data_IF_958019776309
#
_entry.id   IF_958019776309
#
_cell.length_a   1.000
_cell.length_b   1.000
_cell.length_c   1.000
_cell.angle_alpha   90.00
_cell.angle_beta   90.00
_cell.angle_gamma   90.00
#
_symmetry.space_group_name_H-M   'P 1'
#
loop_
_entity.id
_entity.type
_entity.pdbx_description
1 polymer ?
#
# COMPACT_ATOMS: atom_id res chain seq x y z
N UNK A 1 22.79 -78.12 -29.26
CA UNK A 1 21.50 -78.37 -30.17
C UNK A 1 20.26 -77.15 -30.02
N UNK A 2 19.68 -76.64 -31.31
CA UNK A 2 18.43 -76.28 -30.65
C UNK A 2 18.98 -74.35 -30.78
N UNK A 3 19.24 -73.94 -31.95
CA UNK A 3 18.13 -72.88 -32.94
C UNK A 3 17.59 -71.77 -32.19
N UNK A 4 18.15 -70.59 -33.02
CA UNK A 4 17.28 -69.26 -32.92
C UNK A 4 15.83 -68.79 -32.07
N UNK A 5 16.48 -67.13 -32.46
CA UNK A 5 15.73 -65.90 -32.85
C UNK A 5 14.51 -65.32 -32.05
N UNK A 6 14.62 -64.08 -31.30
CA UNK A 6 13.57 -63.84 -31.18
C UNK A 6 13.69 -62.50 -30.18
N UNK A 7 14.10 -61.26 -30.78
CA UNK A 7 13.94 -60.06 -30.39
C UNK A 7 12.38 -59.70 -30.38
N UNK A 8 11.05 -59.07 -29.71
CA UNK A 8 10.44 -58.10 -29.96
C UNK A 8 9.46 -58.24 -28.36
N UNK A 9 9.21 -57.25 -27.84
CA UNK A 9 8.65 -55.67 -27.87
C UNK A 9 9.10 -55.11 -26.30
N UNK A 10 9.34 -54.26 -26.11
CA UNK A 10 9.31 -53.09 -24.97
C UNK A 10 7.90 -52.74 -24.98
N UNK A 11 7.27 -53.64 -23.89
CA UNK A 11 5.71 -52.85 -23.43
C UNK A 11 6.12 -51.59 -22.45
N UNK A 12 5.72 -50.49 -23.31
CA UNK A 12 5.94 -49.19 -22.44
C UNK A 12 4.87 -49.32 -20.91
N UNK A 13 5.64 -49.09 -19.85
CA UNK A 13 4.79 -49.11 -19.10
C UNK A 13 4.52 -47.66 -18.29
N UNK A 14 3.45 -47.74 -17.99
CA UNK A 14 2.42 -46.50 -17.93
C UNK A 14 3.11 -45.25 -17.33
N UNK A 15 3.03 -44.15 -17.95
CA UNK A 15 3.67 -43.08 -17.27
C UNK A 15 2.81 -42.97 -16.23
N UNK A 16 3.01 -43.08 -14.86
CA UNK A 16 2.77 -41.78 -14.09
C UNK A 16 1.96 -40.78 -13.86
N UNK A 17 0.89 -40.95 -13.60
CA UNK A 17 0.03 -39.57 -13.85
C UNK A 17 -0.07 -38.65 -12.87
N UNK A 18 0.96 -39.36 -12.04
CA UNK A 18 1.21 -38.33 -10.85
C UNK A 18 2.43 -37.45 -10.85
N UNK A 19 2.64 -36.87 -12.15
CA UNK A 19 4.17 -36.15 -11.99
C UNK A 19 3.54 -35.00 -13.04
N UNK A 20 2.59 -35.20 -13.79
CA UNK A 20 1.78 -33.62 -14.08
C UNK A 20 1.07 -33.33 -13.20
N UNK A 21 0.78 -33.33 -11.87
CA UNK A 21 -0.69 -33.07 -11.07
C UNK A 21 0.81 -31.59 -9.89
N UNK A 22 2.30 -32.16 -9.99
CA UNK A 22 3.33 -31.54 -9.25
C UNK A 22 3.92 -30.33 -9.84
N UNK A 23 3.98 -30.08 -10.73
CA UNK A 23 4.42 -29.18 -12.08
C UNK A 23 3.43 -28.39 -12.04
N UNK A 24 2.20 -28.40 -12.38
CA UNK A 24 0.91 -27.55 -12.16
C UNK A 24 0.99 -26.65 -10.79
N UNK A 25 0.87 -27.25 -9.91
CA UNK A 25 0.89 -26.63 -8.56
C UNK A 25 1.89 -25.39 -8.11
N UNK A 26 3.41 -25.65 -8.82
CA UNK A 26 4.56 -24.52 -8.79
C UNK A 26 4.37 -23.48 -9.48
N UNK A 27 3.80 -23.60 -10.43
CA UNK A 27 3.95 -22.67 -11.87
C UNK A 27 2.77 -22.05 -11.19
N UNK A 28 1.35 -22.97 -10.70
CA UNK A 28 0.37 -21.59 -10.68
C UNK A 28 0.15 -20.71 -9.54
N UNK A 29 1.69 -20.49 -8.38
CA UNK A 29 1.50 -19.57 -7.35
C UNK A 29 2.14 -18.27 -8.22
N UNK A 30 2.74 -18.11 -9.42
CA UNK A 30 3.06 -16.68 -10.09
C UNK A 30 1.93 -16.06 -10.47
N UNK A 31 0.52 -15.87 -10.62
CA UNK A 31 -0.69 -15.26 -11.45
C UNK A 31 -1.79 -14.83 -10.33
N UNK A 32 -1.31 -15.06 -8.83
CA UNK A 32 -2.74 -13.70 -7.99
C UNK A 32 -1.60 -13.43 -6.95
N UNK A 33 -1.01 -12.77 -7.24
CA UNK A 33 -0.81 -11.09 -6.03
C UNK A 33 -0.91 -9.99 -7.25
N UNK A 34 -2.13 -9.72 -7.35
CA UNK A 34 -3.02 -8.69 -8.17
C UNK A 34 -4.59 -8.38 -6.90
N UNK A 35 -4.34 -7.63 -6.23
CA UNK A 35 -5.56 -7.31 -5.18
C UNK A 35 -4.99 -8.25 -3.71
N UNK A 36 -4.20 -7.25 -2.82
CA UNK A 36 -4.82 -6.10 -2.00
C UNK A 36 -3.95 -5.20 -1.90
N UNK A 37 -3.72 -4.16 -2.81
CA UNK A 37 -3.29 -3.09 -1.82
C UNK A 37 -4.41 -2.78 -0.82
N UNK A 38 -3.81 -2.47 0.59
CA UNK A 38 -5.00 -2.81 1.01
C UNK A 38 -5.89 -1.55 1.03
N UNK A 39 -7.54 -2.09 0.76
CA UNK A 39 -8.50 -1.00 0.42
C UNK A 39 -8.62 0.06 1.86
N UNK A 40 -7.61 0.65 2.25
CA UNK A 40 -7.51 1.79 3.68
C UNK A 40 -8.91 2.39 2.32
N UNK A 41 -9.79 2.73 3.14
CA UNK A 41 -11.16 3.30 2.14
C UNK A 41 -10.13 4.69 2.44
N UNK A 42 -10.62 4.97 0.92
CA UNK A 42 -9.40 6.19 0.33
C UNK A 42 -10.70 7.25 1.10
N UNK A 43 -10.30 8.01 2.46
CA UNK A 43 -11.05 9.07 2.59
C UNK A 43 -12.08 9.83 1.69
N UNK A 44 -12.90 10.26 1.21
CA UNK A 44 -13.71 10.79 0.09
C UNK A 44 -13.11 12.52 1.23
N UNK A 45 -12.53 13.05 0.81
CA UNK A 45 -12.28 14.24 0.88
C UNK A 45 -13.30 15.07 0.21
N UNK A 46 -14.38 15.65 0.70
CA UNK A 46 -15.18 17.07 0.02
C UNK A 46 -14.39 18.23 0.18
N UNK A 47 -14.68 19.25 -0.87
CA UNK A 47 -14.00 20.05 -1.40
C UNK A 47 -14.13 21.30 -0.42
N UNK A 48 -14.29 21.61 0.73
CA UNK A 48 -14.06 22.44 1.61
C UNK A 48 -13.10 21.59 2.59
N UNK A 49 -13.34 20.59 3.18
CA UNK A 49 -11.93 19.78 3.14
C UNK A 49 -10.80 20.07 2.66
N UNK A 50 -10.69 19.62 1.50
CA UNK A 50 -9.79 19.95 0.27
C UNK A 50 -9.32 21.13 0.74
N UNK A 51 -10.32 22.40 0.52
CA UNK A 51 -9.65 23.76 0.94
C UNK A 51 -8.99 24.07 2.36
N UNK A 52 -9.38 23.35 3.46
CA UNK A 52 -8.91 23.49 4.77
C UNK A 52 -7.39 23.33 4.66
N UNK A 53 -7.70 21.89 3.94
CA UNK A 53 -5.90 21.10 3.96
C UNK A 53 -5.12 21.66 3.57
N UNK A 54 -5.38 22.20 2.27
CA UNK A 54 -4.57 23.79 1.66
C UNK A 54 -4.15 24.94 2.55
N UNK A 55 -5.15 25.48 3.26
CA UNK A 55 -5.01 26.52 4.30
C UNK A 55 -4.35 26.19 5.14
N UNK A 56 -4.83 24.72 6.04
CA UNK A 56 -3.24 24.43 7.03
C UNK A 56 -2.43 24.24 6.68
N UNK A 57 -1.38 23.42 5.46
CA UNK A 57 -0.57 23.69 4.90
C UNK A 57 0.00 24.74 4.75
N UNK A 58 -0.33 26.08 4.09
CA UNK A 58 -0.12 27.11 4.14
C UNK A 58 -0.03 28.05 5.08
N UNK A 59 -0.43 27.83 5.93
CA UNK A 59 -0.27 28.78 6.97
C UNK A 59 0.80 27.97 8.00
N UNK A 60 1.20 26.45 7.96
CA UNK A 60 2.00 26.40 9.12
C UNK A 60 3.51 26.25 8.40
N UNK A 61 3.14 26.37 6.96
CA UNK A 61 4.55 25.93 6.43
C UNK A 61 5.46 27.07 5.39
N UNK A 62 4.40 28.27 5.06
CA UNK A 62 4.13 29.05 3.95
C UNK A 62 4.63 28.71 2.89
N UNK A 63 4.26 27.20 2.83
CA UNK A 63 4.51 27.22 1.20
C UNK A 63 3.40 26.91 0.24
N UNK A 64 3.44 27.49 -0.63
CA UNK A 64 2.02 28.28 -1.71
C UNK A 64 1.86 26.77 -2.87
N UNK A 65 1.27 25.84 -2.05
CA UNK A 65 1.06 24.66 -3.50
C UNK A 65 -0.30 24.71 -3.57
N UNK A 66 -0.92 24.22 -4.74
CA UNK A 66 -1.95 23.56 -5.50
C UNK A 66 -2.83 22.95 -4.21
N UNK A 67 -3.98 23.14 -4.43
CA UNK A 67 -5.15 22.32 -3.32
C UNK A 67 -4.88 20.71 -3.12
N UNK A 68 -4.84 20.09 -4.36
CA UNK A 68 -4.64 18.86 -4.55
C UNK A 68 -3.12 18.15 -4.30
N UNK A 69 -1.96 19.06 -3.52
CA UNK A 69 -0.53 18.42 -3.45
C UNK A 69 -1.35 18.56 -1.73
N UNK A 70 -1.47 19.21 -0.84
CA UNK A 70 -2.06 19.52 -0.26
C UNK A 70 -3.37 18.10 0.09
N UNK A 71 -4.24 18.00 -0.33
CA UNK A 71 -5.28 16.70 -0.53
C UNK A 71 -4.31 15.14 -0.56
N UNK A 72 -2.94 15.30 -1.40
CA UNK A 72 -1.85 14.12 -1.56
C UNK A 72 -1.09 13.65 -0.39
N UNK A 73 -0.39 14.64 0.25
CA UNK A 73 -0.11 14.48 1.31
C UNK A 73 -1.00 13.93 2.36
N UNK A 74 -2.70 14.66 2.99
CA UNK A 74 -3.26 14.16 3.57
C UNK A 74 -3.43 12.71 3.74
N UNK A 75 -3.86 12.41 2.20
CA UNK A 75 -4.42 10.92 1.49
C UNK A 75 -3.18 9.84 2.43
N UNK A 76 -1.90 10.49 1.43
CA UNK A 76 -0.76 9.19 2.26
C UNK A 76 -0.58 9.40 3.65
N UNK A 77 -0.78 10.57 4.25
CA UNK A 77 -1.36 10.35 5.66
C UNK A 77 -2.10 9.38 6.02
N UNK A 78 -2.94 9.55 5.49
CA UNK A 78 -4.39 8.15 6.04
C UNK A 78 -4.38 7.10 5.47
N UNK A 79 -3.33 6.64 4.34
CA UNK A 79 -3.17 5.51 4.23
C UNK A 79 -2.18 5.08 5.01
N UNK A 80 -0.99 5.65 5.47
CA UNK A 80 0.04 4.63 6.27
C UNK A 80 -0.37 4.85 7.77
N UNK A 81 -1.10 5.68 7.84
CA UNK A 81 -1.96 5.67 9.50
C UNK A 81 -0.84 6.85 10.52
N UNK A 82 -0.42 8.01 9.73
CA UNK A 82 0.41 9.23 10.08
C UNK A 82 -0.26 9.70 11.42
N UNK A 83 -1.57 9.75 11.67
CA UNK A 83 -1.71 9.66 13.36
C UNK A 83 -1.26 9.26 14.55
N UNK A 84 -0.37 8.09 13.73
CA UNK A 84 1.32 7.67 14.76
C UNK A 84 2.22 8.60 14.39
N UNK A 85 2.68 9.09 15.77
CA UNK A 85 3.97 10.18 15.03
C UNK A 85 4.57 9.42 14.40
N UNK A 86 5.38 7.81 14.76
CA UNK A 86 6.55 7.67 13.89
C UNK A 86 6.17 7.74 12.36
N UNK A 87 5.17 7.49 12.08
CA UNK A 87 4.69 7.04 10.30
C UNK A 87 4.01 8.67 10.76
N UNK A 88 3.59 9.64 11.17
CA UNK A 88 3.94 11.13 10.87
C UNK A 88 5.21 11.18 10.03
N UNK A 89 6.22 11.66 11.23
CA UNK A 89 7.32 11.94 11.07
C UNK A 89 8.15 11.10 9.28
N UNK A 90 7.98 9.98 8.88
CA UNK A 90 8.32 9.67 7.86
C UNK A 90 7.71 9.69 6.69
N UNK A 91 5.93 10.36 6.48
CA UNK A 91 5.32 10.81 5.74
C UNK A 91 5.83 12.11 5.64
N UNK A 92 6.41 12.96 6.36
CA UNK A 92 6.79 14.39 6.19
C UNK A 92 8.41 14.13 5.52
N UNK A 93 9.33 13.51 6.41
CA UNK A 93 10.11 13.38 5.48
C UNK A 93 10.21 13.16 4.05
N UNK A 94 9.09 12.22 3.67
CA UNK A 94 9.19 12.01 2.18
C UNK A 94 8.47 12.20 1.58
N UNK A 95 7.27 13.60 2.08
CA UNK A 95 6.70 14.33 1.64
C UNK A 95 7.58 15.60 0.38
N UNK A 96 8.64 15.23 0.53
CA UNK A 96 9.62 16.12 -0.33
C UNK A 96 9.53 16.00 -1.50
N UNK A 97 9.02 14.15 -2.09
CA UNK A 97 8.16 14.29 -3.40
C UNK A 97 6.82 14.86 -3.90
N UNK A 98 5.84 15.35 -3.01
CA UNK A 98 5.25 15.54 -3.33
C UNK A 98 4.82 17.37 -3.24
N UNK A 99 5.77 17.69 -2.06
CA UNK A 99 5.58 19.61 -2.14
C UNK A 99 7.03 20.06 -2.33
N UNK A 100 8.29 19.59 -2.22
CA UNK A 100 9.46 19.45 -2.86
C UNK A 100 10.42 19.73 -1.97
N UNK A 101 10.25 20.00 -0.68
CA UNK A 101 10.20 19.81 0.68
C UNK A 101 9.95 18.72 2.29
N UNK A 102 10.80 18.50 3.00
CA UNK A 102 10.18 18.03 4.16
C UNK A 102 8.68 18.66 5.01
N UNK A 103 7.79 17.83 5.01
CA UNK A 103 7.28 18.71 5.98
C UNK A 103 7.26 17.96 7.49
N UNK A 104 7.30 19.21 8.72
CA UNK A 104 6.92 18.71 10.41
C UNK A 104 5.65 17.90 10.48
N UNK A 105 6.06 17.17 11.25
CA UNK A 105 5.62 15.38 11.36
C UNK A 105 4.21 15.85 12.18
N UNK A 106 4.18 17.13 12.99
CA UNK A 106 2.70 17.66 13.02
C UNK A 106 1.59 18.34 12.56
N UNK A 107 2.55 18.84 11.21
CA UNK A 107 1.46 19.31 10.40
C UNK A 107 1.20 18.15 9.68
N UNK A 108 1.89 17.18 8.95
CA UNK A 108 1.16 15.73 8.59
C UNK A 108 0.06 15.07 9.32
N UNK A 109 0.17 15.16 11.09
CA UNK A 109 -0.47 14.30 11.42
C UNK A 109 -1.87 15.35 11.74
N UNK A 110 -1.71 16.53 11.66
CA UNK A 110 -2.69 17.74 11.35
C UNK A 110 -4.25 17.29 9.93
N UNK A 111 -2.89 17.56 8.92
CA UNK A 111 -3.54 17.08 7.69
C UNK A 111 -4.35 15.65 7.52
N UNK A 112 -3.89 14.62 7.93
CA UNK A 112 -4.21 13.10 8.43
C UNK A 112 -5.72 13.08 9.10
N UNK A 113 -5.76 13.88 9.97
CA UNK A 113 -6.72 13.69 10.89
C UNK A 113 -7.76 14.62 10.70
N UNK A 114 -7.33 15.82 10.01
CA UNK A 114 -8.79 16.46 9.57
C UNK A 114 -9.07 15.49 8.15
N UNK A 115 -8.49 14.76 7.36
CA UNK A 115 -8.55 14.72 6.15
C UNK A 115 -9.44 13.01 6.25
N UNK A 116 -9.41 12.18 7.67
CA UNK A 116 -10.04 11.06 7.70
C UNK A 116 -10.31 10.66 9.21
N UNK A 117 -10.71 11.76 10.13
CA UNK A 117 -10.66 11.65 11.27
C UNK A 117 -11.84 10.30 11.89
N UNK A 118 -12.70 9.78 10.86
CA UNK A 118 -13.80 8.70 11.14
C UNK A 118 -12.72 7.93 11.65
N UNK A 119 -11.57 7.45 10.66
CA UNK A 119 -10.76 6.62 10.32
C UNK A 119 -9.57 6.50 11.45
N UNK A 120 -9.61 7.30 12.18
CA UNK A 120 -8.55 7.67 13.46
C UNK A 120 -8.87 7.19 14.79
N UNK A 121 -7.85 5.91 15.30
CA UNK A 121 -8.00 5.87 16.53
C UNK A 121 -8.37 7.09 17.51
N UNK A 122 -9.76 6.68 18.47
CA UNK A 122 -10.33 7.92 19.36
C UNK A 122 -8.60 8.07 20.41
N UNK A 123 -7.75 7.45 20.91
CA UNK A 123 -6.78 7.32 21.26
C UNK A 123 -5.83 8.17 20.88
N UNK A 124 -5.81 8.03 19.38
CA UNK A 124 -4.67 9.40 18.80
C UNK A 124 -5.05 10.89 19.33
N UNK A 125 -6.35 10.82 18.41
CA UNK A 125 -7.37 11.95 18.81
C UNK A 125 -7.05 12.64 20.15
N UNK A 126 -7.00 11.65 21.19
CA UNK A 126 -7.28 12.32 22.76
C UNK A 126 -4.98 12.58 23.09
N UNK A 127 -4.66 12.23 22.01
CA UNK A 127 -3.10 12.06 22.53
C UNK A 127 -2.52 13.65 21.20
N UNK A 128 -3.08 13.70 20.64
CA UNK A 128 -3.42 15.19 20.06
C UNK A 128 -1.92 15.03 18.85
N UNK A 129 -1.75 15.92 18.56
CA UNK A 129 -0.65 16.21 16.98
C UNK A 129 0.74 15.96 18.17
N UNK A 130 2.11 15.51 17.63
CA UNK A 130 3.48 15.97 18.31
C UNK A 130 3.77 17.01 18.42
N UNK A 131 4.48 17.59 19.44
CA UNK A 131 5.17 19.06 19.77
C UNK A 131 6.29 18.74 19.61
#
# INVERSE_FOLDING_TARGET
MGWRQGREPMSPRPITWRLVAVVAVVLGMLLVSCGSQPAFPTATIDADTAHQLMLTGVNNTGITAPTDVWVQVAQRGCVNGAWDWTVAKEVGDDATDIVGEPLPADLVWILTVTACHDLVPAAAIEQGPPS
#
